data_IF_826664331727
#
_entry.id   IF_826664331727
#
_cell.length_a   1.000
_cell.length_b   1.000
_cell.length_c   1.000
_cell.angle_alpha   90.00
_cell.angle_beta   90.00
_cell.angle_gamma   90.00
#
_symmetry.space_group_name_H-M   'P 1'
#
loop_
_entity.id
_entity.type
_entity.pdbx_description
1 polymer ?
#
# COMPACT_ATOMS: atom_id res chain seq x y z
N UNK A 1 -13.15 -15.02 1.01
CA UNK A 1 -13.12 -14.00 1.51
C UNK A 1 -13.61 -13.79 3.07
N UNK A 2 -12.61 -12.99 4.03
CA UNK A 2 -13.40 -12.63 5.74
C UNK A 2 -14.74 -11.92 5.03
N UNK A 3 -15.52 -12.69 5.97
CA UNK A 3 -16.59 -12.10 6.36
C UNK A 3 -17.35 -10.23 6.69
N UNK A 4 -16.27 -9.78 7.25
CA UNK A 4 -15.77 -8.21 7.29
C UNK A 4 -15.60 -7.64 6.39
N UNK A 5 -14.29 -8.25 4.98
CA UNK A 5 -14.21 -7.46 3.59
C UNK A 5 -15.58 -7.89 3.08
N UNK A 6 -16.30 -9.24 3.32
CA UNK A 6 -17.31 -9.48 2.33
C UNK A 6 -18.96 -8.32 2.36
N UNK A 7 -18.84 -7.62 3.98
CA UNK A 7 -19.78 -6.90 4.69
C UNK A 7 -19.51 -5.40 3.89
N UNK A 8 -18.35 -5.29 3.82
CA UNK A 8 -17.71 -3.98 3.22
C UNK A 8 -18.12 -3.57 1.94
N UNK A 9 -17.91 -5.01 0.75
CA UNK A 9 -18.10 -5.23 -0.67
C UNK A 9 -19.56 -4.65 -1.04
N UNK A 10 -20.03 -5.34 -0.17
CA UNK A 10 -21.95 -5.18 -0.42
C UNK A 10 -22.25 -4.23 -0.01
N UNK A 11 -21.86 -3.24 0.92
CA UNK A 11 -22.24 -1.82 1.11
C UNK A 11 -21.50 -0.75 0.49
N UNK A 12 -20.34 -1.31 -0.70
CA UNK A 12 -19.98 -0.34 -1.64
C UNK A 12 -20.48 -0.61 -3.12
N UNK A 13 -21.12 -2.16 -3.20
CA UNK A 13 -21.48 -1.75 -4.56
C UNK A 13 -23.09 -1.67 -4.58
N UNK A 14 -23.75 -2.13 -3.62
CA UNK A 14 -25.18 -1.66 -3.62
C UNK A 14 -25.34 0.34 -3.46
N UNK A 15 -24.23 0.93 -3.62
CA UNK A 15 -24.59 2.03 -3.83
C UNK A 15 -25.03 2.67 -5.48
N UNK A 16 -25.88 4.01 -5.28
CA UNK A 16 -26.67 4.02 -6.64
C UNK A 16 -25.21 4.42 -7.49
N UNK A 17 -24.26 5.20 -7.75
CA UNK A 17 -23.19 5.66 -8.05
C UNK A 17 -21.35 5.19 -8.18
N UNK A 18 -21.57 4.38 -7.55
CA UNK A 18 -20.31 3.44 -6.94
C UNK A 18 -18.56 4.34 -6.98
N UNK A 19 -18.68 5.05 -7.58
CA UNK A 19 -17.43 6.23 -7.78
C UNK A 19 -17.40 7.30 -7.66
N UNK A 20 -18.95 7.84 -8.51
CA UNK A 20 -19.04 9.34 -9.28
C UNK A 20 -20.01 9.82 -7.61
N UNK A 21 -19.96 9.64 -6.75
CA UNK A 21 -20.49 10.18 -5.46
C UNK A 21 -19.71 10.15 -4.00
N UNK A 22 -19.55 11.15 -3.63
CA UNK A 22 -18.70 11.66 -2.70
C UNK A 22 -18.49 10.30 -1.60
N UNK A 23 -20.37 10.18 -1.40
CA UNK A 23 -20.59 9.00 0.13
C UNK A 23 -19.88 7.51 -0.28
N UNK A 24 -20.33 7.52 -1.87
CA UNK A 24 -19.72 6.06 -2.26
C UNK A 24 -17.97 5.72 -2.67
N UNK A 25 -17.57 7.29 -3.12
CA UNK A 25 -15.98 6.82 -2.73
C UNK A 25 -15.65 6.62 -1.15
N UNK A 26 -16.41 7.23 -0.26
CA UNK A 26 -16.08 6.33 1.29
C UNK A 26 -16.29 5.49 1.53
N UNK A 27 -17.44 4.95 1.06
CA UNK A 27 -17.53 3.29 0.88
C UNK A 27 -16.53 2.58 0.16
N UNK A 28 -16.33 2.49 -0.94
CA UNK A 28 -15.21 2.34 -1.72
C UNK A 28 -13.75 2.28 -0.37
N UNK A 29 -13.31 3.26 -0.16
CA UNK A 29 -12.18 3.75 1.18
C UNK A 29 -12.21 2.43 1.87
N UNK A 30 -13.64 2.67 2.29
CA UNK A 30 -13.63 1.62 3.68
C UNK A 30 -13.46 0.19 3.50
N UNK A 31 -13.85 -0.44 1.91
CA UNK A 31 -13.48 -1.47 1.29
C UNK A 31 -12.12 -1.91 1.12
N UNK A 32 -11.24 -0.72 0.13
CA UNK A 32 -9.98 -1.09 0.45
C UNK A 32 -9.82 -1.00 1.57
N UNK A 33 -10.08 -0.39 2.94
CA UNK A 33 -9.16 -0.39 4.29
C UNK A 33 -9.21 -1.37 4.76
N UNK A 34 -10.55 -1.95 4.72
CA UNK A 34 -11.03 -3.58 5.23
C UNK A 34 -10.00 -4.65 4.52
N UNK A 35 -9.89 -4.73 3.25
CA UNK A 35 -9.13 -5.34 2.72
C UNK A 35 -7.72 -5.49 2.97
N UNK A 36 -7.04 -4.50 3.18
CA UNK A 36 -5.59 -4.12 3.89
C UNK A 36 -5.09 -4.55 5.38
N UNK A 37 -6.53 -4.17 5.90
CA UNK A 37 -6.40 -4.78 7.34
C UNK A 37 -6.71 -6.39 7.46
N UNK A 38 -7.86 -7.32 6.74
CA UNK A 38 -7.90 -8.30 7.46
C UNK A 38 -7.70 -9.46 6.02
N UNK A 39 -6.91 -8.55 5.63
CA UNK A 39 -6.38 -9.35 4.53
C UNK A 39 -5.54 -10.86 5.08
N UNK A 40 -5.54 -12.38 4.46
CA UNK A 40 -4.54 -13.33 4.41
C UNK A 40 -4.16 -13.92 3.44
N UNK A 41 -4.69 -13.28 2.49
CA UNK A 41 -3.94 -13.79 0.98
C UNK A 41 -3.82 -12.17 -0.09
N UNK A 42 -2.87 -12.33 -0.74
CA UNK A 42 -2.90 -10.83 -1.55
C UNK A 42 -4.15 -11.00 -2.87
N UNK A 43 -4.75 -9.72 -2.54
CA UNK A 43 -5.74 -9.06 -3.23
C UNK A 43 -5.00 -7.78 -4.29
N UNK A 44 -5.57 -8.51 -5.51
CA UNK A 44 -4.95 -7.73 -6.70
C UNK A 44 -6.05 -6.73 -7.69
N UNK A 45 -5.85 -5.97 -8.33
CA UNK A 45 -7.42 -6.04 -9.21
C UNK A 45 -7.56 -6.51 -10.21
N UNK A 46 -7.03 -7.93 -10.26
CA UNK A 46 -7.46 -8.86 -11.16
C UNK A 46 -8.69 -9.70 -10.45
N UNK A 47 -8.25 -10.08 -8.86
CA UNK A 47 -9.48 -10.40 -7.65
C UNK A 47 -10.48 -9.42 -7.86
N UNK A 48 -10.35 -8.32 -7.80
CA UNK A 48 -11.43 -7.26 -7.84
C UNK A 48 -12.01 -7.49 -9.03
N UNK A 49 -11.48 -7.16 -10.03
CA UNK A 49 -12.31 -7.06 -11.71
C UNK A 49 -13.19 -8.15 -11.45
N UNK A 50 -12.55 -9.45 -10.87
CA UNK A 50 -13.33 -10.82 -11.09
C UNK A 50 -14.96 -10.57 -10.55
N UNK A 51 -14.63 -9.93 -9.27
CA UNK A 51 -15.87 -9.84 -8.71
C UNK A 51 -16.96 -8.71 -9.06
N UNK A 52 -16.49 -7.89 -9.85
CA UNK A 52 -17.41 -6.50 -10.24
C UNK A 52 -17.66 -6.65 -11.56
N UNK A 53 -16.89 -7.50 -12.50
CA UNK A 53 -17.57 -7.85 -13.44
C UNK A 53 -19.36 -9.17 -13.49
N UNK A 54 -18.57 -9.97 -12.20
CA UNK A 54 -20.38 -10.50 -11.66
C UNK A 54 -21.28 -9.45 -11.30
N UNK A 55 -21.01 -8.79 -10.03
CA UNK A 55 -21.93 -8.05 -9.81
C UNK A 55 -22.56 -6.35 -10.57
N UNK A 56 -21.44 -6.61 -10.90
CA UNK A 56 -22.14 -4.91 -12.01
C UNK A 56 -22.66 -5.57 -13.43
N UNK A 57 -22.33 -6.33 -13.72
CA UNK A 57 -23.31 -7.17 -15.07
C UNK A 57 -24.11 -7.51 -14.91
N UNK A 58 -24.56 -7.96 -13.86
CA UNK A 58 -26.05 -7.95 -13.18
C UNK A 58 -26.92 -6.74 -13.04
N UNK A 59 -26.41 -5.73 -12.44
CA UNK A 59 -27.20 -4.80 -11.94
C UNK A 59 -27.39 -3.32 -12.90
N UNK A 60 -26.22 -3.42 -13.87
CA UNK A 60 -26.19 -2.42 -15.06
C UNK A 60 -26.09 -2.75 -16.36
N UNK A 61 -26.19 -3.87 -16.74
CA UNK A 61 -25.96 -4.69 -17.82
C UNK A 61 -24.66 -4.75 -18.24
N UNK A 62 -24.04 -5.88 -19.18
CA UNK A 62 -22.76 -5.82 -19.74
C UNK A 62 -22.50 -4.51 -21.29
N UNK A 63 -22.08 -3.42 -20.40
CA UNK A 63 -22.42 -2.16 -21.31
C UNK A 63 -21.22 -1.91 -21.14
N UNK A 64 -20.09 -0.56 -22.22
CA UNK A 64 -19.22 0.22 -21.81
C UNK A 64 -19.08 0.88 -21.09
N UNK A 65 -20.49 1.50 -20.53
CA UNK A 65 -20.23 2.66 -18.83
C UNK A 65 -20.16 1.23 -17.72
N UNK A 66 -20.47 0.40 -17.87
CA UNK A 66 -20.44 -0.72 -16.40
C UNK A 66 -18.88 -1.36 -16.53
N UNK A 67 -18.45 -1.52 -17.81
CA UNK A 67 -16.97 -1.74 -18.10
C UNK A 67 -15.56 -0.69 -18.03
N UNK A 68 -16.04 0.49 -18.13
CA UNK A 68 -15.57 1.53 -17.45
C UNK A 68 -15.50 1.87 -16.42
N UNK A 69 -16.51 1.81 -15.47
CA UNK A 69 -16.63 1.91 -13.94
C UNK A 69 -16.04 0.69 -13.21
N UNK A 70 -15.94 -0.25 -14.02
CA UNK A 70 -15.32 -1.52 -13.92
C UNK A 70 -13.51 -1.07 -13.49
N UNK A 71 -13.32 -0.90 -14.56
CA UNK A 71 -11.67 -0.57 -15.17
C UNK A 71 -11.09 0.70 -14.42
N UNK A 72 -11.96 1.76 -13.46
CA UNK A 72 -11.73 2.64 -12.94
C UNK A 72 -12.09 2.43 -11.47
N UNK A 73 -12.58 1.70 -11.00
CA UNK A 73 -12.53 1.15 -9.75
C UNK A 73 -11.43 0.39 -9.08
N UNK A 74 -11.15 -0.35 -10.65
CA UNK A 74 -9.74 -1.66 -10.13
C UNK A 74 -8.92 -0.78 -10.36
N UNK A 75 -8.36 0.16 -11.01
CA UNK A 75 -7.10 1.12 -11.47
C UNK A 75 -6.62 1.92 -9.87
N UNK A 76 -8.46 2.35 -9.21
CA UNK A 76 -8.06 2.69 -8.41
C UNK A 76 -7.23 1.88 -6.86
N UNK A 77 -7.77 0.80 -6.71
CA UNK A 77 -7.87 -0.13 -6.58
C UNK A 77 -6.72 -0.68 -5.75
N UNK A 78 -5.88 -1.07 -7.19
CA UNK A 78 -4.29 -1.19 -7.42
C UNK A 78 -3.44 -0.25 -6.61
N UNK A 79 -3.73 0.95 -7.59
CA UNK A 79 -2.88 2.03 -6.74
C UNK A 79 -2.78 2.10 -5.41
N UNK A 80 -3.69 1.92 -4.75
CA UNK A 80 -4.19 2.74 -2.99
C UNK A 80 -3.23 0.96 -2.86
N UNK A 81 -3.67 0.07 -3.18
CA UNK A 81 -2.74 -1.01 -2.97
C UNK A 81 -0.99 -0.90 -2.83
N UNK A 82 -1.00 -0.77 -4.15
CA UNK A 82 0.61 -0.35 -4.34
C UNK A 82 0.91 1.43 -3.59
N UNK A 83 0.33 2.39 -3.06
CA UNK A 83 0.34 3.11 -2.75
C UNK A 83 1.08 2.72 -0.68
N UNK A 84 0.06 1.93 -0.52
CA UNK A 84 -0.20 1.48 1.05
C UNK A 84 1.47 0.49 0.86
N UNK A 85 1.16 -0.18 -0.08
CA UNK A 85 3.32 -1.06 -0.08
C UNK A 85 4.24 -0.32 -0.54
N UNK A 86 4.07 0.94 -0.99
CA UNK A 86 5.31 1.77 -0.93
C UNK A 86 5.86 2.33 -0.25
N UNK A 87 7.24 2.09 0.53
CA UNK A 87 7.71 2.37 1.75
C UNK A 87 8.08 3.76 1.60
N UNK A 88 7.18 4.58 2.47
CA UNK A 88 7.01 5.99 2.74
C UNK A 88 7.97 6.18 4.22
N UNK A 89 8.75 6.98 4.56
CA UNK A 89 9.73 7.66 3.76
C UNK A 89 11.19 7.23 3.86
N UNK A 90 11.82 7.16 2.86
CA UNK A 90 13.36 6.63 2.29
C UNK A 90 13.80 7.14 3.71
N UNK A 91 14.83 5.75 4.52
CA UNK A 91 15.18 6.41 5.91
C UNK A 91 15.98 7.11 5.74
N UNK A 92 17.09 7.08 4.10
CA UNK A 92 18.03 7.43 3.96
C UNK A 92 17.64 9.03 3.50
N UNK A 93 16.48 9.36 2.96
CA UNK A 93 16.39 10.77 2.54
C UNK A 93 16.09 11.63 3.78
N UNK A 94 15.29 10.75 4.82
CA UNK A 94 14.87 11.63 5.80
C UNK A 94 15.66 11.64 7.15
N UNK A 95 16.68 10.81 7.06
CA UNK A 95 17.74 10.69 8.34
C UNK A 95 17.15 11.31 9.49
N UNK A 96 16.10 11.00 9.79
CA UNK A 96 15.56 11.22 10.95
C UNK A 96 16.03 10.46 12.45
N UNK A 97 15.96 9.34 12.07
CA UNK A 97 16.37 8.25 12.86
C UNK A 97 17.39 7.27 12.91
N UNK A 98 18.69 7.75 13.83
CA UNK A 98 19.97 6.91 13.47
C UNK A 98 19.80 5.24 13.41
N UNK A 99 19.08 5.06 14.02
CA UNK A 99 18.94 3.14 14.27
C UNK A 99 18.39 3.00 12.77
N UNK A 100 17.26 3.44 12.30
CA UNK A 100 16.71 3.15 10.93
C UNK A 100 17.75 3.06 10.00
N UNK A 101 18.75 4.47 9.92
CA UNK A 101 19.39 4.35 8.89
C UNK A 101 20.86 3.51 8.91
N UNK A 102 20.71 2.94 10.44
CA UNK A 102 21.99 2.19 10.27
C UNK A 102 21.86 0.78 9.40
N UNK A 103 20.62 0.33 10.54
CA UNK A 103 19.82 -0.80 10.02
C UNK A 103 19.57 -1.03 8.37
N UNK A 104 19.24 0.26 7.23
CA UNK A 104 19.02 0.08 5.86
C UNK A 104 20.23 0.40 5.28
N UNK A 105 21.28 0.91 5.68
CA UNK A 105 22.21 1.03 5.21
C UNK A 105 23.03 -0.21 5.13
N UNK A 106 23.05 -1.33 6.17
CA UNK A 106 23.69 -2.13 6.33
C UNK A 106 22.74 -3.38 5.63
N UNK A 107 21.64 -3.02 5.20
CA UNK A 107 20.88 -3.99 4.75
C UNK A 107 21.02 -3.99 3.00
N UNK A 108 21.66 -2.67 2.77
CA UNK A 108 21.74 -2.87 0.96
C UNK A 108 22.78 -3.90 0.57
N UNK A 109 22.15 -4.30 -0.75
CA UNK A 109 22.64 -4.89 -1.06
C UNK A 109 22.88 -4.60 -2.68
N UNK A 110 24.22 -5.13 -3.81
CA UNK A 110 24.60 -4.79 -5.17
C UNK A 110 23.92 -5.55 -5.75
N UNK A 111 24.17 -5.68 -6.99
CA UNK A 111 23.80 -7.07 -8.05
C UNK A 111 23.80 -7.97 -7.74
N UNK A 112 25.00 -8.11 -7.22
CA UNK A 112 25.43 -9.87 -6.64
C UNK A 112 25.61 -10.35 -5.25
N UNK A 113 24.91 -9.61 -4.91
CA UNK A 113 24.65 -9.81 -3.42
C UNK A 113 25.56 -9.41 -1.92
N UNK A 114 26.74 -8.40 -2.67
CA UNK A 114 27.43 -8.08 -1.54
C UNK A 114 27.05 -6.49 -0.82
N UNK A 115 27.31 -6.46 0.24
CA UNK A 115 26.92 -4.90 1.09
C UNK A 115 27.54 -3.93 0.30
N UNK A 116 26.47 -3.30 -0.08
CA UNK A 116 26.59 -1.72 -0.68
C UNK A 116 27.53 -0.68 0.42
N UNK A 117 28.11 -0.93 1.62
CA UNK A 117 28.40 -0.21 2.52
C UNK A 117 29.02 -1.15 3.61
N UNK A 118 30.47 -0.69 4.20
CA UNK A 118 31.09 -1.27 5.01
C UNK A 118 30.64 -0.67 6.17
N UNK A 119 31.08 -1.23 7.73
CA UNK A 119 31.00 -0.80 8.83
C UNK A 119 31.46 0.34 9.19
N UNK A 120 32.40 1.00 8.76
CA UNK A 120 32.89 2.06 8.94
C UNK A 120 32.11 3.42 7.91
N UNK A 121 31.91 3.05 6.76
CA UNK A 121 31.28 3.99 6.33
C UNK A 121 29.85 4.20 6.34
N UNK A 122 29.41 3.21 7.02
CA UNK A 122 27.77 3.34 7.92
C UNK A 122 28.04 4.07 8.97
N UNK A 123 29.05 3.82 9.61
CA UNK A 123 29.67 4.93 11.11
C UNK A 123 30.02 5.89 10.40
N UNK A 124 30.68 6.42 9.77
CA UNK A 124 30.89 7.69 9.44
C UNK A 124 29.67 8.50 9.02
N UNK A 125 29.05 7.98 7.62
CA UNK A 125 27.52 8.43 7.39
C UNK A 125 26.59 8.98 8.59
N UNK A 126 26.51 8.06 9.88
CA UNK A 126 25.67 8.82 10.85
C UNK A 126 26.35 9.41 11.88
N UNK A 127 27.51 9.49 12.04
CA UNK A 127 28.39 10.39 12.96
C UNK A 127 27.96 11.73 12.03
N UNK A 128 28.21 11.58 10.58
CA UNK A 128 28.55 13.23 9.66
C UNK A 128 26.82 13.84 10.02
N UNK A 129 25.56 13.00 10.14
CA UNK A 129 24.40 13.13 9.99
C UNK A 129 23.48 13.67 11.66
N UNK A 130 24.31 12.95 12.36
CA UNK A 130 23.64 12.71 14.27
C UNK A 130 24.67 12.83 14.72
N UNK A 131 25.51 13.04 14.60
CA UNK A 131 27.08 13.18 15.94
C UNK A 131 27.65 12.08 16.13
N UNK A 132 28.79 12.27 16.92
CA UNK A 132 29.47 11.16 17.43
C UNK A 132 28.80 10.40 18.68
N UNK A 133 27.36 11.13 19.05
CA UNK A 133 26.74 10.11 20.13
C UNK A 133 25.24 9.86 19.56
N UNK A 134 25.27 9.48 18.34
CA UNK A 134 24.34 8.69 17.57
C UNK A 134 23.41 7.77 17.90
N UNK A 135 24.49 6.81 19.13
CA UNK A 135 24.29 5.74 19.38
C UNK A 135 23.39 6.16 20.89
N UNK A 136 23.35 7.06 21.70
CA UNK A 136 22.90 7.65 22.91
C UNK A 136 21.19 7.47 22.81
N UNK A 137 20.45 7.83 21.06
CA UNK A 137 19.69 8.02 21.10
C UNK A 137 18.88 6.93 21.17
N UNK A 138 18.97 5.59 21.25
CA UNK A 138 18.67 4.21 20.57
C UNK A 138 18.27 3.07 21.97
N UNK A 139 18.67 3.99 22.91
CA UNK A 139 17.54 3.17 24.42
C UNK A 139 16.30 3.64 24.71
N UNK A 140 15.50 3.30 24.36
CA UNK A 140 13.97 3.40 25.15
C UNK A 140 13.60 2.76 24.60
#
# INVERSE_FOLDING_TARGET
MSSIIEKYYQKWINTPKILYHPQDIQQFYKFVKACLKYKRKHLDGHWLRKKLEKDLVKLFGDNDYTRQLIQDAVNLFQHLIDFQNTSFPDVMLEMREPYKVSMYMRGLRDQNGKPCYTYEQVESALIENFGTDWQKGTKK
#
